data_IF_586380491943
#
_entry.id   IF_586380491943
#
_cell.length_a   1.000
_cell.length_b   1.000
_cell.length_c   1.000
_cell.angle_alpha   90.00
_cell.angle_beta   90.00
_cell.angle_gamma   90.00
#
_symmetry.space_group_name_H-M   'P 1'
#
loop_
_entity.id
_entity.type
_entity.pdbx_description
1 polymer ?
#
# COMPACT_ATOMS: atom_id res chain seq x y z
N UNK A 1 -28.91 -16.52 5.13
CA UNK A 1 -27.74 -15.49 6.43
C UNK A 1 -26.86 -15.20 6.36
N UNK A 2 -26.58 -13.82 5.60
CA UNK A 2 -25.44 -13.05 5.53
C UNK A 2 -24.69 -13.40 7.21
N UNK A 3 -22.92 -14.01 6.31
CA UNK A 3 -22.81 -14.62 7.75
C UNK A 3 -21.94 -13.75 8.02
N UNK A 4 -21.43 -13.17 9.58
CA UNK A 4 -20.97 -11.97 10.56
C UNK A 4 -19.46 -11.11 9.39
N UNK A 5 -18.95 -11.96 8.52
CA UNK A 5 -18.02 -11.40 7.81
C UNK A 5 -18.74 -10.63 6.31
N UNK A 6 -19.75 -11.10 6.06
CA UNK A 6 -19.89 -10.20 4.54
C UNK A 6 -20.26 -9.29 4.57
N UNK A 7 -19.43 -8.30 3.54
CA UNK A 7 -19.07 -6.89 2.74
C UNK A 7 -20.42 -6.54 2.81
N UNK A 8 -21.55 -6.07 3.29
CA UNK A 8 -22.94 -5.51 3.28
C UNK A 8 -22.90 -3.72 2.74
N UNK A 9 -23.00 -3.48 1.59
CA UNK A 9 -23.61 -1.95 1.14
C UNK A 9 -25.07 -2.13 1.65
N UNK A 10 -25.73 -0.91 2.00
CA UNK A 10 -27.07 -0.67 1.68
C UNK A 10 -27.10 0.71 1.46
N UNK A 11 -27.83 0.64 0.40
CA UNK A 11 -28.96 2.22 0.10
C UNK A 11 -29.90 2.56 1.14
N UNK A 12 -29.42 4.54 1.59
CA UNK A 12 -30.43 4.43 2.29
C UNK A 12 -30.76 6.46 1.86
N UNK A 13 -32.19 6.37 2.18
CA UNK A 13 -32.56 7.74 1.29
C UNK A 13 -34.06 7.95 1.31
N UNK A 14 -34.77 9.03 1.35
CA UNK A 14 -36.34 9.50 1.00
C UNK A 14 -36.53 8.41 -0.36
N UNK A 15 -37.82 7.95 -0.18
CA UNK A 15 -38.80 8.14 -1.35
C UNK A 15 -38.19 8.64 -3.21
N UNK A 16 -37.94 7.69 -4.00
CA UNK A 16 -37.94 8.30 -5.45
C UNK A 16 -36.74 9.35 -5.49
N UNK A 17 -35.66 9.24 -4.63
CA UNK A 17 -34.23 9.36 -5.10
C UNK A 17 -33.41 8.80 -6.02
N UNK A 18 -34.12 7.76 -6.13
CA UNK A 18 -33.60 6.80 -7.16
C UNK A 18 -32.62 5.77 -6.84
N UNK A 19 -32.97 5.25 -5.38
CA UNK A 19 -32.25 4.12 -4.79
C UNK A 19 -32.16 2.56 -5.30
N UNK A 20 -33.48 2.47 -6.16
CA UNK A 20 -33.51 1.65 -7.01
C UNK A 20 -32.82 1.42 -8.08
N UNK A 21 -32.43 2.36 -8.65
CA UNK A 21 -32.07 2.69 -10.15
C UNK A 21 -30.62 2.56 -9.81
N UNK A 22 -29.97 3.03 -8.60
CA UNK A 22 -28.81 3.02 -8.30
C UNK A 22 -28.05 1.58 -8.39
N UNK A 23 -29.53 0.56 -7.48
CA UNK A 23 -28.79 -0.20 -7.24
C UNK A 23 -29.01 -1.48 -8.44
N UNK A 24 -29.68 -1.32 -8.98
CA UNK A 24 -29.93 -2.16 -10.56
C UNK A 24 -28.65 -1.52 -11.07
N UNK A 25 -27.93 0.05 -11.14
CA UNK A 25 -26.99 0.06 -11.90
C UNK A 25 -25.32 -0.51 -11.10
N UNK A 26 -25.44 -0.71 -10.29
CA UNK A 26 -24.69 -1.54 -9.14
C UNK A 26 -24.20 -3.05 -9.64
N UNK A 27 -25.38 -3.19 -9.53
CA UNK A 27 -25.51 -4.89 -10.22
C UNK A 27 -24.98 -4.86 -12.11
N UNK A 28 -25.60 -4.56 -12.45
CA UNK A 28 -25.16 -4.41 -14.27
C UNK A 28 -23.76 -3.70 -14.33
N UNK A 29 -23.33 -3.21 -13.54
CA UNK A 29 -21.63 -2.60 -13.71
C UNK A 29 -20.72 -3.66 -13.28
N UNK A 30 -21.49 -4.60 -12.29
CA UNK A 30 -20.43 -5.76 -11.57
C UNK A 30 -20.69 -6.86 -12.25
N UNK A 31 -19.73 -7.96 -12.32
CA UNK A 31 -20.07 -9.39 -12.83
C UNK A 31 -20.83 -10.25 -11.55
N UNK A 32 -21.99 -10.17 -12.29
CA UNK A 32 -23.43 -10.70 -11.49
C UNK A 32 -22.98 -12.25 -11.02
N UNK A 33 -22.98 -12.53 -9.47
CA UNK A 33 -22.36 -13.95 -9.40
C UNK A 33 -23.79 -14.18 -9.18
N UNK A 34 -24.04 -15.67 -10.16
CA UNK A 34 -25.05 -15.96 -9.87
C UNK A 34 -25.32 -17.19 -8.42
N UNK A 35 -26.22 -16.37 -7.68
CA UNK A 35 -26.80 -17.41 -6.10
C UNK A 35 -28.13 -16.58 -6.50
N UNK A 36 -29.00 -17.28 -6.48
CA UNK A 36 -30.33 -17.87 -5.46
C UNK A 36 -30.06 -17.34 -4.71
N UNK A 37 -30.47 -16.29 -3.74
CA UNK A 37 -31.24 -16.47 -2.31
C UNK A 37 -32.54 -15.92 -2.76
N UNK A 38 -33.43 -16.72 -2.21
CA UNK A 38 -35.18 -17.06 -2.44
C UNK A 38 -35.39 -16.59 -0.73
N UNK A 39 -35.94 -15.29 -0.56
CA UNK A 39 -36.56 -14.46 0.60
C UNK A 39 -37.37 -14.11 0.52
N UNK A 40 -38.14 -14.03 1.43
CA UNK A 40 -39.81 -14.16 1.61
C UNK A 40 -40.21 -12.33 1.26
N UNK A 41 -41.39 -11.99 1.16
CA UNK A 41 -41.62 -11.03 0.98
C UNK A 41 -41.55 -10.10 1.74
N UNK A 42 -41.30 -9.96 3.10
CA UNK A 42 -41.01 -8.91 3.72
C UNK A 42 -39.38 -8.73 4.15
N UNK A 43 -38.42 -8.85 3.32
CA UNK A 43 -37.10 -9.28 2.97
C UNK A 43 -36.24 -8.09 2.19
N UNK A 44 -35.44 -7.21 3.00
CA UNK A 44 -34.91 -6.26 2.11
C UNK A 44 -34.31 -6.94 0.66
N UNK A 45 -34.15 -6.42 -0.74
CA UNK A 45 -33.81 -7.08 -1.83
C UNK A 45 -32.01 -6.70 -1.63
N UNK A 46 -30.99 -8.03 -1.16
CA UNK A 46 -29.94 -8.34 -1.07
C UNK A 46 -29.70 -9.23 -2.55
N UNK A 47 -28.32 -8.13 -2.91
CA UNK A 47 -27.70 -9.39 -3.73
C UNK A 47 -26.29 -9.26 -4.23
N UNK A 48 -25.34 -10.44 -4.47
CA UNK A 48 -23.89 -10.20 -4.59
C UNK A 48 -23.70 -9.25 -5.42
N UNK A 49 -22.71 -8.77 -5.40
CA UNK A 49 -21.72 -7.52 -6.43
C UNK A 49 -20.57 -7.91 -6.45
N UNK A 50 -20.15 -7.53 -7.41
CA UNK A 50 -18.12 -7.43 -7.88
C UNK A 50 -17.68 -6.23 -8.39
N UNK A 51 -16.60 -5.85 -7.78
CA UNK A 51 -16.06 -4.49 -8.56
C UNK A 51 -14.29 -4.87 -7.90
N UNK A 52 -13.68 -4.61 -9.70
CA UNK A 52 -12.31 -4.70 -9.51
C UNK A 52 -12.09 -6.26 -8.17
N UNK A 53 -12.27 -7.45 -8.40
CA UNK A 53 -11.85 -8.13 -7.26
C UNK A 53 -12.49 -8.45 -5.89
N UNK A 54 -13.20 -7.06 -5.82
CA UNK A 54 -14.03 -6.65 -3.96
C UNK A 54 -15.43 -7.55 -4.37
N UNK A 55 -15.49 -8.33 -3.51
CA UNK A 55 -17.00 -9.15 -3.50
C UNK A 55 -17.32 -8.14 -2.44
N UNK A 56 -19.20 -8.08 -2.34
CA UNK A 56 -19.87 -7.48 -1.50
C UNK A 56 -21.34 -7.65 -1.60
N UNK A 57 -22.46 -7.59 -0.84
CA UNK A 57 -23.49 -7.47 -0.71
C UNK A 57 -24.06 -5.80 -1.18
N UNK A 58 -25.04 -6.00 -1.81
CA UNK A 58 -25.93 -4.62 -2.03
C UNK A 58 -26.89 -4.63 -1.40
N UNK A 59 -27.66 -3.98 -0.61
CA UNK A 59 -28.85 -4.25 -0.47
C UNK A 59 -29.90 -2.87 -0.71
N UNK A 60 -31.14 -2.61 -1.46
CA UNK A 60 -32.08 -1.52 -1.19
C UNK A 60 -33.00 -1.77 -0.19
N UNK A 61 -32.76 -0.81 0.42
CA UNK A 61 -34.02 -0.35 1.68
C UNK A 61 -35.71 -0.36 0.56
N UNK A 62 -35.72 -0.52 -0.82
CA UNK A 62 -37.22 -0.46 -1.04
C UNK A 62 -37.92 1.13 -0.87
N UNK A 63 -39.14 1.38 -1.51
CA UNK A 63 -39.80 2.63 -1.68
C UNK A 63 -40.40 2.62 -0.26
N UNK A 64 -40.03 1.89 1.03
CA UNK A 64 -40.38 2.33 2.27
C UNK A 64 -40.24 3.94 2.83
N UNK A 65 -41.57 4.65 3.33
CA UNK A 65 -40.78 5.55 3.78
C UNK A 65 -40.66 5.81 5.16
N UNK A 66 -38.72 6.15 5.26
CA UNK A 66 -38.28 6.36 6.68
C UNK A 66 -38.83 7.28 7.59
N UNK A 67 -39.89 7.82 6.78
CA UNK A 67 -40.54 8.91 7.85
C UNK A 67 -42.41 9.14 7.69
N UNK A 68 -42.97 8.66 9.06
CA UNK A 68 -44.44 8.89 8.98
C UNK A 68 -44.78 10.15 9.23
N UNK A 69 -45.47 10.90 8.50
CA UNK A 69 -46.05 11.93 7.97
C UNK A 69 -47.09 11.89 9.48
N UNK A 70 -47.65 12.72 9.82
CA UNK A 70 -48.97 12.72 10.24
C UNK A 70 -50.26 12.30 9.77
N UNK A 71 -50.32 12.52 8.99
CA UNK A 71 -51.48 11.90 8.20
C UNK A 71 -51.63 10.43 7.65
N UNK A 72 -49.79 9.49 8.09
CA UNK A 72 -50.13 8.14 8.04
C UNK A 72 -51.44 7.16 9.01
N UNK A 73 -52.51 6.74 8.28
CA UNK A 73 -53.03 5.64 9.31
C UNK A 73 -52.22 5.09 10.82
N UNK A 74 -53.22 4.89 11.14
CA UNK A 74 -52.37 4.60 12.79
C UNK A 74 -52.04 3.06 12.24
N UNK A 75 -52.61 2.01 11.42
CA UNK A 75 -52.18 0.53 11.17
C UNK A 75 -51.32 0.24 10.18
N UNK A 76 -51.13 1.47 8.95
CA UNK A 76 -49.49 1.76 8.54
C UNK A 76 -48.30 2.15 9.64
N UNK A 77 -48.57 3.00 10.58
CA UNK A 77 -47.49 3.54 11.41
C UNK A 77 -46.95 2.35 11.93
N UNK A 78 -47.95 1.46 12.12
CA UNK A 78 -46.82 -0.01 13.33
C UNK A 78 -45.94 -0.56 12.38
N UNK A 79 -46.70 -1.29 11.17
CA UNK A 79 -45.58 -1.40 10.08
C UNK A 79 -44.29 -0.62 9.51
N UNK A 80 -44.68 0.82 9.21
CA UNK A 80 -43.93 1.43 8.87
C UNK A 80 -42.47 1.40 10.24
N UNK A 81 -43.22 1.31 10.84
CA UNK A 81 -41.99 1.14 12.70
C UNK A 81 -40.96 0.30 12.49
N UNK A 82 -41.71 -0.87 12.15
CA UNK A 82 -41.27 -2.57 11.82
C UNK A 82 -40.37 -2.08 11.15
N UNK A 83 -40.37 -1.93 9.41
CA UNK A 83 -39.31 -1.79 8.59
C UNK A 83 -38.94 -0.87 8.79
N UNK A 84 -39.22 0.07 9.30
CA UNK A 84 -37.78 1.53 9.61
C UNK A 84 -36.78 0.87 10.48
N UNK A 85 -37.04 -0.03 11.61
CA UNK A 85 -36.18 -0.65 12.95
C UNK A 85 -35.30 -1.61 11.94
N UNK A 86 -35.88 -2.59 11.42
CA UNK A 86 -35.39 -3.54 10.36
C UNK A 86 -34.37 -2.79 9.40
N UNK A 87 -34.35 -1.65 8.61
CA UNK A 87 -33.48 -0.66 7.45
C UNK A 87 -32.17 -0.77 8.73
N UNK A 88 -32.55 0.29 10.17
CA UNK A 88 -31.61 0.22 10.63
C UNK A 88 -30.88 -0.70 11.66
N UNK A 89 -31.01 -2.25 11.61
CA UNK A 89 -30.48 -3.17 11.86
C UNK A 89 -29.66 -3.68 10.95
N UNK A 90 -30.01 -3.31 9.65
CA UNK A 90 -29.13 -3.60 8.15
C UNK A 90 -27.80 -2.75 8.67
N UNK A 91 -28.49 -1.44 8.63
CA UNK A 91 -27.57 -0.45 8.63
C UNK A 91 -26.34 -0.40 9.53
N UNK A 92 -26.64 -1.00 10.79
CA UNK A 92 -26.05 -1.00 11.90
C UNK A 92 -24.76 -2.00 11.58
N UNK A 93 -24.83 -3.04 10.73
CA UNK A 93 -24.70 -3.96 10.06
C UNK A 93 -23.81 -3.91 8.85
N UNK A 94 -24.04 -3.18 8.28
CA UNK A 94 -23.45 -2.49 7.04
C UNK A 94 -21.94 -2.24 7.19
N UNK A 95 -21.32 -2.03 6.27
CA UNK A 95 -19.97 -1.96 6.21
C UNK A 95 -19.80 -0.34 5.64
N UNK A 96 -20.68 -0.31 4.13
CA UNK A 96 -20.58 1.08 3.64
C UNK A 96 -22.14 1.11 3.69
N UNK A 97 -22.78 2.56 3.85
CA UNK A 97 -24.07 3.32 3.68
C UNK A 97 -23.81 3.95 3.00
N UNK A 98 -24.51 4.25 1.51
CA UNK A 98 -24.71 5.06 0.96
C UNK A 98 -26.12 5.68 0.95
N UNK A 99 -25.92 6.97 1.38
CA UNK A 99 -27.28 7.81 1.74
C UNK A 99 -27.21 8.90 0.24
N UNK A 100 -28.19 8.28 -0.07
CA UNK A 100 -29.18 8.84 -1.40
C UNK A 100 -30.11 10.00 -1.26
N UNK A 101 -29.34 11.65 -2.02
CA UNK A 101 -30.38 12.22 -2.26
C UNK A 101 -30.42 12.83 -3.53
N UNK A 102 -31.49 13.40 -3.77
CA UNK A 102 -31.92 14.14 -5.15
C UNK A 102 -31.49 15.91 -5.21
N UNK A 103 -30.57 15.90 -6.52
CA UNK A 103 -29.95 17.14 -6.73
C UNK A 103 -31.27 18.07 -7.24
N UNK A 104 -31.88 17.76 -7.57
CA UNK A 104 -33.35 18.30 -8.60
C UNK A 104 -34.63 19.01 -7.78
N UNK A 105 -34.15 18.21 -6.48
CA UNK A 105 -34.90 18.81 -5.60
C UNK A 105 -34.81 19.60 -4.31
N UNK A 106 -33.40 19.59 -4.18
CA UNK A 106 -32.33 20.33 -3.11
C UNK A 106 -32.32 19.41 -2.22
N UNK A 107 -31.30 20.13 -1.52
CA UNK A 107 -32.04 19.59 0.11
C UNK A 107 -32.64 19.97 1.20
N UNK A 108 -33.29 19.16 1.68
CA UNK A 108 -35.02 19.03 2.42
C UNK A 108 -34.82 18.92 3.47
N UNK A 109 -35.93 19.04 4.61
CA UNK A 109 -35.48 18.72 6.16
C UNK A 109 -35.40 16.78 6.34
N UNK A 110 -36.29 16.43 5.44
CA UNK A 110 -36.39 15.01 5.61
C UNK A 110 -34.87 14.32 5.58
N UNK A 111 -33.78 14.86 4.69
CA UNK A 111 -32.82 14.54 4.24
C UNK A 111 -32.04 14.72 5.58
N UNK A 112 -31.95 16.11 6.39
CA UNK A 112 -31.45 16.13 7.42
C UNK A 112 -31.61 14.94 8.70
N UNK A 113 -33.01 14.74 8.87
CA UNK A 113 -33.20 14.43 9.73
C UNK A 113 -33.03 12.40 9.59
N UNK A 114 -33.42 12.36 8.09
CA UNK A 114 -32.57 10.82 8.27
C UNK A 114 -30.78 10.53 8.55
N UNK A 115 -30.65 11.48 8.34
CA UNK A 115 -28.86 11.81 8.17
C UNK A 115 -28.63 11.90 10.08
N UNK A 116 -29.10 12.46 10.53
CA UNK A 116 -29.06 12.75 11.86
C UNK A 116 -29.12 11.50 12.77
N UNK A 117 -30.47 10.74 12.07
CA UNK A 117 -30.60 9.38 12.78
C UNK A 117 -29.64 8.31 12.48
N UNK A 118 -29.20 8.27 10.92
CA UNK A 118 -28.29 7.64 11.00
C UNK A 118 -26.97 7.85 11.62
N UNK A 119 -26.59 9.19 12.45
CA UNK A 119 -25.19 9.49 12.71
C UNK A 119 -25.50 8.84 14.13
N UNK A 120 -26.88 9.22 15.04
CA UNK A 120 -27.28 9.07 16.34
C UNK A 120 -27.31 7.07 16.32
N UNK A 121 -27.64 6.77 15.53
CA UNK A 121 -27.76 5.36 15.81
C UNK A 121 -27.13 4.20 14.89
N UNK A 122 -26.04 4.69 14.10
CA UNK A 122 -25.34 3.49 13.55
C UNK A 122 -23.76 4.01 13.73
N UNK A 123 -23.48 4.99 13.92
CA UNK A 123 -22.19 5.25 14.08
C UNK A 123 -22.20 5.73 15.67
N UNK A 124 -21.10 4.10 16.11
CA UNK A 124 -20.59 5.20 17.54
C UNK A 124 -19.33 5.32 17.46
N UNK A 125 -19.32 6.24 18.30
CA UNK A 125 -18.10 6.94 18.41
C UNK A 125 -16.95 6.72 17.98
N UNK A 126 -16.16 6.87 17.43
CA UNK A 126 -14.68 6.76 16.90
C UNK A 126 -14.02 5.57 17.81
N UNK A 127 -13.66 4.54 17.18
CA UNK A 127 -13.23 3.71 17.25
C UNK A 127 -12.95 1.86 16.41
N UNK A 128 -13.02 2.34 14.75
CA UNK A 128 -12.43 1.09 14.69
C UNK A 128 -13.57 -0.21 13.55
N UNK A 129 -15.14 -0.37 14.27
CA UNK A 129 -15.71 -1.02 13.48
C UNK A 129 -17.17 -0.19 13.06
N UNK A 130 -17.05 1.12 12.80
CA UNK A 130 -18.66 1.75 12.19
C UNK A 130 -18.38 1.89 10.73
N UNK A 131 -19.87 1.40 10.02
CA UNK A 131 -19.58 1.39 8.50
C UNK A 131 -19.30 2.59 7.48
N UNK A 132 -18.90 3.36 6.83
CA UNK A 132 -18.07 4.27 6.08
C UNK A 132 -20.00 4.88 5.32
N UNK A 133 -20.25 5.73 5.76
CA UNK A 133 -21.42 6.87 5.21
C UNK A 133 -20.54 7.52 4.12
N UNK A 134 -21.35 7.38 2.72
CA UNK A 134 -21.24 8.04 1.32
C UNK A 134 -22.21 8.98 1.19
N UNK A 135 -21.65 9.49 0.77
CA UNK A 135 -23.29 10.55 0.32
C UNK A 135 -23.15 10.78 -0.95
N UNK A 136 -24.24 9.77 -1.87
CA UNK A 136 -24.76 10.20 -3.24
C UNK A 136 -25.81 11.00 -3.56
N UNK A 137 -25.34 12.04 -4.02
CA UNK A 137 -25.90 13.09 -4.82
C UNK A 137 -26.40 12.25 -5.84
N UNK A 138 -27.62 11.96 -6.26
CA UNK A 138 -28.18 11.49 -7.48
C UNK A 138 -28.80 12.65 -8.66
N UNK A 139 -29.28 11.83 -9.73
CA UNK A 139 -29.63 13.18 -10.66
C UNK A 139 -28.94 14.23 -11.08
N UNK A 140 -27.62 14.41 -11.00
CA UNK A 140 -26.74 15.57 -11.36
C UNK A 140 -26.62 15.10 -12.94
N UNK A 141 -27.35 15.72 -13.68
CA UNK A 141 -27.68 15.16 -15.13
C UNK A 141 -26.67 15.71 -16.35
N UNK A 142 -25.84 16.94 -15.60
CA UNK A 142 -24.82 17.61 -16.51
C UNK A 142 -23.37 17.73 -15.14
N UNK A 143 -22.40 17.57 -15.92
CA UNK A 143 -21.33 17.91 -15.70
C UNK A 143 -21.31 19.55 -15.19
N UNK A 144 -22.15 20.14 -15.06
CA UNK A 144 -21.51 21.98 -14.98
C UNK A 144 -22.19 22.07 -13.47
N UNK A 145 -23.35 21.08 -13.45
CA UNK A 145 -23.82 21.06 -12.27
C UNK A 145 -23.18 20.13 -11.16
N UNK A 146 -22.18 19.86 -11.31
CA UNK A 146 -21.35 19.01 -10.13
C UNK A 146 -20.71 19.96 -8.84
N UNK A 147 -20.58 20.78 -9.14
CA UNK A 147 -20.11 22.20 -7.98
C UNK A 147 -21.21 22.59 -7.50
N UNK A 148 -22.33 22.90 -8.38
CA UNK A 148 -23.53 23.10 -7.38
C UNK A 148 -24.56 21.80 -6.02
N UNK A 149 -23.97 20.66 -6.81
CA UNK A 149 -24.77 19.48 -6.30
C UNK A 149 -23.73 19.31 -5.31
N UNK A 150 -22.15 19.65 -4.93
CA UNK A 150 -21.93 19.66 -3.68
C UNK A 150 -21.61 20.46 -2.59
N UNK A 151 -22.24 22.15 -3.39
CA UNK A 151 -22.12 22.89 -2.68
C UNK A 151 -23.75 22.89 -1.85
N UNK A 152 -25.10 22.63 -2.21
CA UNK A 152 -25.66 22.39 -1.69
C UNK A 152 -26.13 21.47 -0.81
N UNK A 153 -25.55 20.17 -0.94
CA UNK A 153 -25.62 19.53 0.60
C UNK A 153 -24.18 19.38 1.39
N UNK A 154 -23.14 20.84 1.41
CA UNK A 154 -21.96 20.82 1.98
C UNK A 154 -22.43 21.09 3.70
N UNK A 155 -23.60 21.36 3.63
CA UNK A 155 -24.47 21.72 5.19
C UNK A 155 -24.38 20.44 6.35
N UNK A 156 -24.34 19.25 4.97
CA UNK A 156 -24.64 17.88 5.92
C UNK A 156 -22.58 17.14 6.86
N UNK A 157 -21.75 18.07 6.12
CA UNK A 157 -20.97 17.43 6.70
C UNK A 157 -20.35 16.46 6.45
N UNK A 158 -20.57 15.84 5.48
CA UNK A 158 -19.93 14.89 4.72
C UNK A 158 -18.77 14.45 4.15
N UNK A 159 -17.60 13.89 4.46
CA UNK A 159 -16.40 14.41 3.76
C UNK A 159 -16.42 13.59 2.19
N UNK A 160 -17.28 12.52 1.99
CA UNK A 160 -17.48 11.18 1.18
C UNK A 160 -18.52 11.79 0.76
N UNK A 161 -18.22 12.28 -0.35
CA UNK A 161 -19.48 12.70 -1.84
C UNK A 161 -19.19 12.26 -2.77
N UNK A 162 -20.31 11.85 -3.73
CA UNK A 162 -20.36 11.54 -4.95
C UNK A 162 -21.65 12.17 -5.80
N UNK A 163 -21.30 12.74 -6.84
CA UNK A 163 -22.67 13.72 -7.66
C UNK A 163 -22.58 12.37 -8.79
N UNK A 164 -23.98 12.13 -8.94
CA UNK A 164 -24.04 10.91 -9.97
C UNK A 164 -25.35 10.97 -10.93
N UNK A 165 -25.59 10.75 -12.29
CA UNK A 165 -27.08 10.37 -12.86
C UNK A 165 -26.99 8.93 -12.80
N UNK A 166 -28.13 8.02 -11.94
CA UNK A 166 -28.15 6.65 -11.96
C UNK A 166 -29.02 6.54 -13.66
N UNK A 167 -29.52 7.26 -14.15
CA UNK A 167 -30.41 6.99 -15.13
C UNK A 167 -29.30 7.18 -16.38
N UNK A 168 -28.20 7.97 -16.72
CA UNK A 168 -27.29 8.42 -17.59
C UNK A 168 -26.20 7.37 -17.14
N UNK A 169 -25.80 6.74 -16.08
CA UNK A 169 -24.79 6.08 -15.85
C UNK A 169 -23.43 6.69 -15.11
N UNK A 170 -23.75 8.08 -15.73
CA UNK A 170 -22.90 9.09 -15.01
C UNK A 170 -22.30 8.52 -13.75
N UNK A 171 -20.96 8.80 -13.35
CA UNK A 171 -20.62 8.38 -11.52
C UNK A 171 -20.66 7.32 -10.86
N UNK A 172 -21.10 6.45 -11.57
CA UNK A 172 -21.48 5.26 -11.32
C UNK A 172 -20.24 4.78 -10.84
N UNK A 173 -18.89 4.38 -11.97
CA UNK A 173 -17.81 3.55 -11.71
C UNK A 173 -16.77 4.60 -10.71
N UNK A 174 -17.53 5.23 -10.52
CA UNK A 174 -16.45 6.13 -8.75
C UNK A 174 -16.96 5.69 -7.78
N UNK A 175 -18.82 5.36 -7.63
CA UNK A 175 -19.26 5.15 -6.58
C UNK A 175 -18.95 4.06 -6.99
N UNK A 176 -18.46 2.89 -7.52
CA UNK A 176 -18.14 1.92 -7.50
C UNK A 176 -16.41 1.31 -7.13
N UNK A 177 -16.13 2.40 -7.62
CA UNK A 177 -14.40 2.59 -6.96
C UNK A 177 -14.58 2.67 -5.03
N UNK A 178 -15.30 4.09 -5.00
CA UNK A 178 -15.32 4.29 -3.43
C UNK A 178 -15.94 3.41 -2.56
N UNK A 179 -16.93 2.65 -3.11
CA UNK A 179 -17.19 1.70 -2.28
C UNK A 179 -16.37 0.09 -1.84
N UNK A 180 -15.31 0.18 -3.55
CA UNK A 180 -14.39 -1.04 -2.84
C UNK A 180 -13.29 -0.31 -2.44
N UNK A 181 -13.12 1.00 -2.12
CA UNK A 181 -11.91 1.03 -1.57
C UNK A 181 -12.22 1.11 -0.14
N UNK A 182 -13.88 1.66 0.36
CA UNK A 182 -14.31 1.92 1.73
C UNK A 182 -14.21 0.04 2.16
N UNK A 183 -14.85 -1.03 1.47
CA UNK A 183 -14.13 -2.28 1.94
C UNK A 183 -13.08 -2.75 1.97
N UNK A 184 -12.17 -2.50 0.95
CA UNK A 184 -11.10 -2.67 1.07
C UNK A 184 -10.34 -2.52 2.47
N UNK A 185 -10.47 -0.65 2.47
CA UNK A 185 -10.21 -0.56 4.08
C UNK A 185 -10.64 -0.67 5.69
N UNK A 186 -11.97 -1.40 5.10
CA UNK A 186 -12.31 -1.96 6.63
C UNK A 186 -12.23 -3.35 6.64
N UNK A 187 -12.03 -4.58 5.08
CA UNK A 187 -11.64 -5.31 5.47
C UNK A 187 -10.17 -5.70 5.06
N UNK A 188 -9.35 -4.61 5.57
CA UNK A 188 -8.13 -5.35 6.06
C UNK A 188 -8.25 -6.48 6.72
N UNK A 189 -8.15 -7.77 6.13
CA UNK A 189 -7.97 -8.84 6.69
C UNK A 189 -7.16 -8.71 7.29
N UNK A 190 -6.71 -9.50 8.60
CA UNK A 190 -5.26 -9.51 8.96
C UNK A 190 -4.31 -9.80 7.80
N UNK A 191 -4.32 -10.53 6.92
CA UNK A 191 -3.63 -11.02 5.57
C UNK A 191 -3.33 -9.70 5.23
N UNK A 192 -4.13 -9.11 4.52
CA UNK A 192 -4.25 -7.30 3.90
C UNK A 192 -3.55 -6.52 4.25
N UNK A 193 -3.36 -6.59 5.60
CA UNK A 193 -2.59 -5.84 6.71
C UNK A 193 -1.19 -6.19 6.96
N UNK A 194 -1.17 -7.61 6.76
CA UNK A 194 0.12 -8.53 6.32
C UNK A 194 0.54 -8.00 5.52
N UNK A 195 -0.18 -7.86 4.09
CA UNK A 195 0.17 -7.97 2.82
C UNK A 195 0.56 -6.48 2.37
N UNK A 196 0.20 -5.33 3.11
CA UNK A 196 0.32 -4.08 2.93
C UNK A 196 2.16 -3.48 3.74
N UNK A 197 2.46 -4.37 4.22
CA UNK A 197 3.55 -4.60 5.20
C UNK A 197 4.94 -4.33 4.37
N UNK A 198 5.92 -3.69 5.11
CA UNK A 198 7.36 -3.71 4.56
C UNK A 198 7.72 -5.16 3.93
N UNK A 199 7.96 -5.83 2.92
CA UNK A 199 8.25 -6.95 2.57
C UNK A 199 9.93 -7.43 2.19
N UNK A 200 11.11 -7.99 3.13
CA UNK A 200 12.26 -8.39 3.34
C UNK A 200 12.01 -9.62 2.63
N UNK A 201 13.22 -9.75 1.91
CA UNK A 201 14.16 -10.89 1.28
C UNK A 201 14.96 -11.29 2.00
N UNK A 202 15.64 -12.40 2.48
CA UNK A 202 17.02 -12.72 3.44
C UNK A 202 17.60 -13.47 2.51
N UNK A 203 18.27 -13.47 1.25
CA UNK A 203 19.15 -13.97 0.74
C UNK A 203 20.39 -14.18 1.18
N UNK A 204 21.16 -15.46 0.36
CA UNK A 204 22.62 -15.40 1.17
C UNK A 204 22.97 -16.90 1.06
N UNK A 205 24.43 -17.19 0.86
CA UNK A 205 24.76 -18.82 0.50
C UNK A 205 24.33 -19.69 1.92
N UNK A 206 24.06 -20.79 1.61
CA UNK A 206 24.01 -21.55 2.88
C UNK A 206 25.01 -22.12 3.77
N UNK A 207 24.76 -21.83 5.12
CA UNK A 207 24.98 -21.70 6.91
C UNK A 207 25.28 -20.07 6.58
N UNK A 208 25.15 -18.69 5.81
CA UNK A 208 25.16 -17.33 6.10
C UNK A 208 24.55 -17.20 7.42
N UNK A 209 24.02 -17.80 8.11
CA UNK A 209 23.28 -17.75 9.44
C UNK A 209 21.87 -16.75 9.11
N UNK A 210 21.17 -17.02 8.35
CA UNK A 210 19.73 -16.93 8.00
C UNK A 210 18.90 -17.80 8.82
N UNK A 211 18.54 -19.15 8.91
CA UNK A 211 17.98 -19.31 9.90
C UNK A 211 18.59 -18.52 10.94
N UNK A 212 19.67 -18.92 11.66
CA UNK A 212 20.04 -18.09 12.91
C UNK A 212 19.24 -17.03 13.62
N UNK A 213 19.20 -16.07 12.48
CA UNK A 213 18.37 -14.43 12.40
C UNK A 213 17.22 -14.64 12.69
N UNK A 214 16.35 -15.67 12.32
CA UNK A 214 14.68 -15.66 12.32
C UNK A 214 14.75 -16.22 13.24
N UNK A 215 15.52 -17.42 14.04
CA UNK A 215 15.21 -17.94 14.92
C UNK A 215 15.13 -16.63 16.78
N UNK A 216 15.97 -15.89 15.94
CA UNK A 216 16.77 -14.97 16.99
C UNK A 216 15.77 -14.32 17.56
N UNK A 217 15.25 -13.56 15.76
CA UNK A 217 13.92 -12.45 15.92
C UNK A 217 12.62 -13.20 16.68
N UNK A 218 12.51 -14.09 16.37
CA UNK A 218 10.75 -15.01 16.69
C UNK A 218 11.29 -15.06 18.42
N UNK A 219 12.85 -14.87 18.92
CA UNK A 219 12.86 -15.64 20.36
C UNK A 219 12.25 -14.16 21.61
N UNK A 220 12.74 -13.10 20.41
CA UNK A 220 12.36 -11.70 21.21
C UNK A 220 11.33 -10.78 21.36
N UNK A 221 9.93 -11.79 20.88
CA UNK A 221 8.79 -11.51 21.22
C UNK A 221 8.26 -10.16 20.41
N UNK A 222 8.64 -9.95 19.05
CA UNK A 222 8.45 -9.65 18.06
C UNK A 222 7.40 -9.93 16.83
N UNK A 223 7.41 -11.08 17.55
CA UNK A 223 6.62 -12.36 16.47
C UNK A 223 5.44 -12.19 17.14
N UNK A 224 4.08 -11.87 16.22
CA UNK A 224 2.84 -13.13 15.99
C UNK A 224 2.51 -13.66 15.03
N UNK A 225 3.17 -15.08 15.90
CA UNK A 225 3.24 -16.25 14.45
C UNK A 225 1.43 -16.28 14.30
N UNK A 226 0.61 -16.43 14.07
CA UNK A 226 -0.52 -16.33 13.30
C UNK A 226 -0.20 -18.08 12.10
N UNK A 227 0.05 -18.98 12.80
CA UNK A 227 0.00 -20.51 11.95
C UNK A 227 -1.23 -20.61 11.90
N UNK A 228 -1.97 -20.09 10.79
CA UNK A 228 -3.34 -21.15 10.05
C UNK A 228 -2.38 -21.73 8.69
N UNK A 229 -2.30 -22.99 9.43
CA UNK A 229 -1.90 -24.22 7.92
C UNK A 229 -3.53 -23.88 7.47
N UNK A 230 -2.89 -23.87 5.65
CA UNK A 230 -4.12 -23.41 4.99
C UNK A 230 -4.02 -22.82 3.60
N UNK A 231 -3.03 -22.83 3.02
CA UNK A 231 -3.09 -22.77 1.61
C UNK A 231 -1.92 -23.30 0.55
N UNK A 232 -1.57 -24.57 -0.08
CA UNK A 232 -0.50 -24.62 -1.14
C UNK A 232 0.94 -24.83 -0.76
N UNK A 233 1.07 -25.58 -1.43
CA UNK A 233 2.41 -26.31 -1.06
C UNK A 233 4.00 -25.74 -1.04
N UNK A 234 3.87 -24.27 -1.00
CA UNK A 234 5.11 -23.22 -2.04
C UNK A 234 5.23 -22.05 -0.93
N UNK A 235 5.85 -22.17 0.07
CA UNK A 235 6.34 -20.82 0.54
C UNK A 235 5.88 -20.27 1.89
N UNK A 236 5.96 -20.41 3.26
CA UNK A 236 5.81 -19.94 4.53
C UNK A 236 6.55 -18.41 4.40
N UNK A 237 6.00 -17.50 4.54
CA UNK A 237 5.56 -16.09 4.68
C UNK A 237 5.76 -15.85 6.51
N UNK A 238 6.75 -15.16 7.17
CA UNK A 238 6.46 -15.04 8.28
C UNK A 238 6.24 -13.44 8.75
N UNK A 239 5.28 -13.30 9.53
CA UNK A 239 4.98 -12.15 10.01
C UNK A 239 6.04 -10.84 11.24
N UNK A 240 6.13 -10.14 11.34
CA UNK A 240 6.54 -9.53 12.25
C UNK A 240 6.08 -8.31 12.59
N UNK A 241 5.77 -8.31 14.18
CA UNK A 241 5.39 -6.58 14.51
C UNK A 241 6.78 -5.68 15.18
N UNK A 242 6.99 -5.20 14.23
CA UNK A 242 8.16 -4.56 14.51
C UNK A 242 7.73 -2.65 15.01
N UNK A 243 8.08 -1.92 16.02
CA UNK A 243 7.09 -0.76 16.57
C UNK A 243 5.83 -0.53 15.79
N UNK A 244 5.71 0.21 15.69
CA UNK A 244 3.82 0.19 14.56
C UNK A 244 3.59 -0.18 13.22
N UNK A 245 4.91 -1.27 12.45
CA UNK A 245 4.28 -1.59 11.39
C UNK A 245 4.64 -2.70 11.73
N UNK A 246 4.12 -3.71 10.22
CA UNK A 246 3.85 -4.92 9.75
C UNK A 246 5.43 -5.50 8.93
N UNK A 247 6.21 -6.21 9.17
CA UNK A 247 7.26 -6.62 8.35
C UNK A 247 7.13 -8.11 7.88
N UNK A 248 6.93 -8.64 6.80
CA UNK A 248 7.03 -9.75 5.97
C UNK A 248 8.53 -10.22 5.47
N UNK A 249 8.99 -11.42 6.17
CA UNK A 249 9.90 -11.95 6.17
C UNK A 249 9.74 -13.13 4.89
N UNK A 250 10.23 -13.02 3.52
CA UNK A 250 9.41 -13.85 2.51
C UNK A 250 10.30 -14.95 2.99
N UNK A 251 9.47 -16.52 2.41
CA UNK A 251 9.94 -17.56 2.36
C UNK A 251 10.81 -18.04 3.23
N UNK A 252 9.91 -17.98 4.76
CA UNK A 252 10.93 -18.82 5.41
C UNK A 252 11.04 -20.50 5.56
N UNK A 253 10.71 -20.67 4.55
CA UNK A 253 10.37 -21.91 4.88
C UNK A 253 11.68 -22.66 4.05
N UNK A 254 11.90 -22.26 2.95
CA UNK A 254 13.52 -22.05 2.36
C UNK A 254 14.69 -22.39 3.55
N UNK A 255 14.62 -21.65 4.42
CA UNK A 255 15.34 -20.65 5.38
C UNK A 255 15.83 -22.14 6.58
N UNK A 256 14.11 -22.55 6.75
CA UNK A 256 14.09 -23.44 8.10
C UNK A 256 14.51 -24.73 7.37
N UNK A 257 14.53 -25.41 6.32
CA UNK A 257 14.78 -26.68 6.08
C UNK A 257 16.27 -26.74 5.11
N UNK A 258 17.03 -26.87 6.18
CA UNK A 258 18.13 -27.10 5.50
C UNK A 258 18.39 -27.79 4.08
N UNK A 259 18.08 -26.88 3.02
CA UNK A 259 18.02 -26.79 1.77
C UNK A 259 19.66 -27.35 1.48
N UNK A 260 20.34 -28.84 0.97
CA UNK A 260 21.38 -29.07 0.43
C UNK A 260 22.27 -29.04 -0.97
N UNK A 261 20.91 -27.62 -1.40
CA UNK A 261 21.21 -26.75 -2.75
C UNK A 261 22.11 -26.29 -3.16
N UNK A 262 23.15 -26.53 -3.85
CA UNK A 262 24.39 -25.78 -4.23
C UNK A 262 24.07 -24.73 -4.83
N UNK A 263 24.41 -23.50 -4.79
CA UNK A 263 24.14 -22.40 -5.11
C UNK A 263 24.21 -21.57 -7.04
N UNK A 264 24.93 -22.66 -7.39
CA UNK A 264 24.60 -22.93 -8.98
C UNK A 264 23.80 -23.92 -9.31
N UNK A 265 22.94 -24.56 -8.90
CA UNK A 265 21.56 -25.21 -9.11
C UNK A 265 20.45 -24.40 -9.12
N UNK A 266 19.67 -24.46 -10.79
CA UNK A 266 18.79 -23.57 -10.68
C UNK A 266 18.13 -23.49 -10.00
N UNK A 267 17.54 -24.45 -9.60
CA UNK A 267 16.33 -24.29 -8.28
C UNK A 267 16.72 -23.22 -7.06
N UNK A 268 18.06 -23.15 -7.07
CA UNK A 268 18.08 -22.21 -6.35
C UNK A 268 18.38 -20.73 -6.13
N UNK A 269 18.88 -20.77 -7.75
CA UNK A 269 19.17 -19.60 -8.36
C UNK A 269 17.45 -18.89 -8.73
N UNK A 270 16.47 -19.77 -8.85
CA UNK A 270 15.28 -19.50 -9.45
C UNK A 270 14.56 -19.41 -8.44
N UNK A 271 14.16 -19.72 -7.16
CA UNK A 271 14.05 -19.32 -5.76
C UNK A 271 14.28 -18.58 -5.24
N UNK A 272 15.58 -17.74 -5.19
CA UNK A 272 16.73 -16.34 -5.19
C UNK A 272 15.69 -15.68 -5.97
N UNK A 273 15.63 -15.81 -7.08
CA UNK A 273 15.12 -14.59 -7.79
C UNK A 273 13.53 -14.31 -7.42
N UNK A 274 12.65 -15.30 -7.72
CA UNK A 274 11.07 -15.28 -7.00
C UNK A 274 11.20 -14.17 -5.64
N UNK A 275 12.03 -14.83 -4.39
CA UNK A 275 12.00 -14.14 -3.46
C UNK A 275 12.45 -12.31 -3.70
N UNK A 276 13.24 -12.64 -4.73
CA UNK A 276 13.67 -11.00 -4.89
C UNK A 276 12.89 -10.55 -5.17
N UNK A 277 11.72 -10.66 -6.51
CA UNK A 277 10.81 -9.85 -7.10
C UNK A 277 9.56 -9.83 -6.46
N UNK A 278 8.98 -10.45 -5.13
CA UNK A 278 8.50 -10.15 -4.22
C UNK A 278 8.80 -9.32 -3.43
N UNK A 279 9.98 -8.76 -2.78
CA UNK A 279 10.40 -8.24 -1.44
C UNK A 279 10.39 -7.05 -2.25
N UNK A 280 10.54 -5.60 -0.75
CA UNK A 280 10.46 -4.75 -0.53
C UNK A 280 11.96 -4.39 -1.23
N UNK A 281 12.30 -4.85 -0.07
CA UNK A 281 14.12 -4.45 0.27
C UNK A 281 14.94 -5.97 0.42
N UNK A 282 15.83 -6.47 -0.20
CA UNK A 282 16.48 -7.31 0.10
C UNK A 282 18.20 -7.37 1.55
N UNK A 283 17.99 -8.16 2.20
CA UNK A 283 19.14 -8.30 2.82
C UNK A 283 20.04 -9.57 2.19
N UNK A 284 21.21 -9.07 2.31
CA UNK A 284 22.10 -10.49 1.86
C UNK A 284 22.89 -10.77 3.00
N UNK A 285 23.03 -12.11 3.05
CA UNK A 285 23.81 -12.40 4.00
C UNK A 285 25.17 -12.87 4.24
N UNK A 286 26.14 -12.50 4.39
CA UNK A 286 27.58 -12.73 4.22
C UNK A 286 28.27 -13.02 5.68
N UNK A 287 28.97 -14.14 5.46
CA UNK A 287 29.44 -14.95 6.67
C UNK A 287 31.28 -14.23 7.12
N UNK A 288 31.09 -12.98 8.08
CA UNK A 288 32.60 -12.74 7.55
C UNK A 288 33.72 -13.59 8.17
N UNK A 289 33.33 -14.83 8.68
CA UNK A 289 34.69 -15.42 8.71
C UNK A 289 34.51 -16.16 7.47
N UNK A 290 34.11 -16.28 6.22
CA UNK A 290 34.16 -16.56 5.23
C UNK A 290 34.87 -15.80 4.45
N UNK A 291 34.72 -14.58 4.85
CA UNK A 291 34.78 -13.38 3.65
C UNK A 291 33.89 -13.07 2.26
N UNK A 292 34.27 -12.24 1.50
CA UNK A 292 33.26 -11.97 0.62
C UNK A 292 33.76 -12.82 -0.73
N UNK A 293 32.97 -13.68 -1.13
CA UNK A 293 33.22 -14.94 -2.77
C UNK A 293 32.79 -14.29 -3.68
N UNK A 294 33.26 -14.81 -4.56
CA UNK A 294 32.75 -15.02 -6.07
C UNK A 294 30.81 -15.24 -6.19
N UNK A 295 30.28 -16.37 -5.11
CA UNK A 295 29.07 -16.21 -5.22
C UNK A 295 28.42 -15.23 -4.39
N UNK A 296 29.15 -14.56 -4.21
CA UNK A 296 28.49 -13.44 -2.97
C UNK A 296 28.22 -12.41 -3.74
N UNK A 297 29.28 -12.04 -4.74
CA UNK A 297 29.51 -11.05 -5.82
C UNK A 297 28.09 -11.12 -6.59
N UNK A 298 28.30 -12.36 -7.24
CA UNK A 298 26.86 -12.98 -8.08
C UNK A 298 25.91 -12.56 -7.81
N UNK A 299 25.29 -13.35 -6.49
CA UNK A 299 24.53 -12.65 -5.67
C UNK A 299 23.72 -11.25 -5.97
N UNK A 300 24.93 -10.44 -5.49
CA UNK A 300 24.81 -8.66 -5.37
C UNK A 300 24.38 -8.27 -7.16
N UNK A 301 25.13 -9.14 -8.20
CA UNK A 301 24.93 -8.58 -9.42
C UNK A 301 23.71 -9.01 -9.78
N UNK A 302 23.40 -9.56 -9.41
CA UNK A 302 21.80 -10.48 -10.08
C UNK A 302 20.41 -9.41 -9.33
N UNK A 303 20.69 -9.21 -7.87
CA UNK A 303 20.05 -8.15 -6.92
C UNK A 303 19.34 -6.61 -7.98
N UNK A 304 20.83 -6.38 -8.15
CA UNK A 304 21.23 -5.32 -8.79
C UNK A 304 20.65 -5.08 -9.96
N UNK A 305 20.49 -6.03 -10.92
CA UNK A 305 19.79 -6.16 -12.12
C UNK A 305 18.42 -5.99 -12.19
N UNK A 306 17.88 -6.39 -10.85
CA UNK A 306 16.60 -6.39 -10.44
C UNK A 306 16.12 -4.90 -9.70
N UNK A 307 17.08 -3.89 -9.60
CA UNK A 307 16.42 -2.98 -9.55
C UNK A 307 15.81 -2.72 -8.36
N UNK A 308 16.19 -3.61 -7.25
CA UNK A 308 15.64 -3.46 -5.95
C UNK A 308 16.95 -2.91 -4.97
N UNK A 309 16.30 -2.39 -4.03
CA UNK A 309 17.28 -1.65 -2.62
C UNK A 309 17.21 -2.64 -1.84
N UNK A 310 18.67 -3.21 -1.54
CA UNK A 310 19.62 -4.28 -0.74
C UNK A 310 20.30 -3.80 0.44
N UNK A 311 20.34 -4.59 1.34
CA UNK A 311 21.70 -4.09 2.65
C UNK A 311 22.20 -5.63 2.62
N UNK A 312 23.65 -5.08 2.57
CA UNK A 312 24.87 -6.42 2.97
C UNK A 312 24.62 -6.52 4.53
N UNK A 313 24.45 -7.66 5.16
CA UNK A 313 24.93 -7.87 6.43
C UNK A 313 25.69 -8.99 6.39
N UNK A 314 27.09 -8.31 6.93
CA UNK A 314 27.76 -9.41 7.36
C UNK A 314 27.92 -10.11 8.88
N UNK A 315 26.88 -11.19 8.55
CA UNK A 315 26.68 -12.41 9.66
C UNK A 315 27.87 -12.98 11.04
N UNK A 316 27.83 -13.40 12.48
CA UNK A 316 28.37 -14.06 12.66
C UNK A 316 29.99 -13.00 13.49
N UNK A 317 29.63 -11.75 13.79
CA UNK A 317 30.45 -10.59 13.90
C UNK A 317 31.00 -11.13 15.70
N UNK A 318 30.41 -12.18 15.89
CA UNK A 318 30.70 -12.71 17.27
C UNK A 318 32.24 -13.55 17.04
N UNK A 319 32.04 -13.81 16.17
CA UNK A 319 33.44 -15.00 15.47
C UNK A 319 34.62 -14.18 14.51
N UNK A 320 34.40 -13.15 14.64
CA UNK A 320 35.43 -11.96 13.61
C UNK A 320 36.92 -12.33 14.41
N UNK A 321 37.64 -12.14 13.63
CA UNK A 321 39.00 -12.32 14.04
C UNK A 321 39.41 -10.90 14.59
N UNK A 322 39.59 -10.84 15.90
CA UNK A 322 40.03 -9.44 16.74
C UNK A 322 40.94 -8.81 16.55
N UNK A 323 41.83 -9.51 16.24
CA UNK A 323 43.26 -8.89 15.67
C UNK A 323 43.04 -7.88 14.34
N UNK A 324 42.20 -8.10 13.51
CA UNK A 324 42.25 -7.25 12.60
C UNK A 324 40.88 -6.11 13.23
N UNK A 325 41.79 -4.85 12.58
CA UNK A 325 40.55 -3.66 13.10
C UNK A 325 39.75 -3.50 12.20
N UNK A 326 38.58 -2.76 13.02
CA UNK A 326 37.14 -3.13 12.03
C UNK A 326 37.46 -1.88 10.94
N UNK A 327 38.01 -0.45 10.94
CA UNK A 327 38.59 0.12 10.05
C UNK A 327 39.40 -0.18 8.89
N UNK A 328 40.13 -1.17 8.99
CA UNK A 328 40.72 -1.99 8.21
C UNK A 328 39.84 -2.73 7.62
N UNK A 329 38.98 -3.50 8.47
CA UNK A 329 38.30 -4.70 7.47
C UNK A 329 37.14 -4.08 7.06
N UNK A 330 36.15 -2.85 7.46
CA UNK A 330 35.73 -1.57 6.59
C UNK A 330 36.12 -1.14 5.31
N UNK A 331 37.66 -1.09 5.42
CA UNK A 331 37.90 -0.58 4.03
C UNK A 331 38.55 -1.70 3.07
N UNK A 332 38.85 -2.89 3.21
CA UNK A 332 38.47 -4.07 2.69
C UNK A 332 37.47 -4.51 1.69
N UNK A 333 36.27 -4.56 2.64
CA UNK A 333 35.06 -4.56 2.28
C UNK A 333 34.32 -3.49 1.40
N UNK A 334 34.46 -2.29 1.40
CA UNK A 334 35.04 -1.35 0.36
C UNK A 334 35.61 -1.36 -0.74
N UNK A 335 36.52 -1.82 -0.78
CA UNK A 335 37.37 -2.38 -1.86
C UNK A 335 36.88 -3.10 -2.80
N UNK A 336 36.19 -4.41 -2.07
CA UNK A 336 35.59 -5.92 -2.39
C UNK A 336 34.62 -5.67 -2.98
N UNK A 337 33.22 -4.72 -2.44
CA UNK A 337 32.28 -4.36 -2.79
C UNK A 337 32.32 -2.74 -3.61
N UNK A 338 33.21 -2.46 -4.72
CA UNK A 338 33.49 -1.33 -5.41
C UNK A 338 32.18 -0.87 -6.14
N UNK A 339 31.93 -1.86 -7.13
CA UNK A 339 30.49 -1.94 -7.56
C UNK A 339 29.11 -1.51 -6.87
N UNK A 340 29.40 -2.01 -5.90
CA UNK A 340 28.41 -1.68 -4.66
C UNK A 340 28.73 -0.59 -3.79
N UNK A 341 29.42 0.48 -3.79
CA UNK A 341 29.92 1.11 -2.95
C UNK A 341 29.04 2.56 -2.25
N UNK A 342 28.05 2.19 -3.06
CA UNK A 342 26.92 3.32 -2.39
C UNK A 342 26.21 2.23 -1.60
N UNK A 343 25.51 0.98 -1.55
CA UNK A 343 25.31 0.20 -0.43
C UNK A 343 25.27 0.56 0.57
N UNK A 344 24.24 0.12 1.54
CA UNK A 344 24.53 0.33 3.17
C UNK A 344 25.00 -1.24 3.36
N UNK A 345 26.06 -1.01 4.57
CA UNK A 345 26.18 -2.90 4.78
C UNK A 345 26.23 -2.26 6.52
N UNK A 346 26.08 -3.63 7.29
CA UNK A 346 25.86 -3.55 9.10
C UNK A 346 26.61 -4.70 9.22
N UNK A 347 27.45 -4.96 10.72
CA UNK A 347 27.52 -6.16 11.12
C UNK A 347 26.96 -6.44 11.98
N UNK A 348 26.57 -8.26 12.43
CA UNK A 348 25.10 -8.54 13.12
C UNK A 348 25.79 -9.99 13.86
N UNK A 349 25.47 -9.94 15.02
CA UNK A 349 25.47 -11.52 15.37
C UNK A 349 23.97 -12.00 16.09
N UNK A 350 23.66 -12.67 15.23
CA UNK A 350 22.26 -13.35 15.85
C UNK A 350 22.37 -14.08 17.63
N UNK A 351 23.93 -14.58 17.76
CA UNK A 351 24.20 -15.25 18.41
C UNK A 351 24.00 -14.00 20.09
N UNK A 352 24.61 -13.16 19.89
CA UNK A 352 24.44 -12.12 20.98
C UNK A 352 23.25 -10.75 20.46
N UNK A 353 22.55 -11.36 20.19
CA UNK A 353 21.74 -10.03 19.24
C UNK A 353 21.94 -8.48 19.04
N UNK A 354 23.51 -8.79 18.53
CA UNK A 354 24.25 -7.49 17.89
C UNK A 354 23.49 -7.11 16.86
N UNK A 355 23.16 -5.53 17.07
CA UNK A 355 22.29 -4.54 15.57
C UNK A 355 21.49 -5.43 14.93
N UNK A 356 20.58 -6.45 15.34
CA UNK A 356 19.87 -7.15 14.71
C UNK A 356 18.14 -5.97 14.65
N UNK A 357 17.78 -5.45 15.41
CA UNK A 357 16.75 -4.09 15.71
C UNK A 357 17.49 -3.10 14.70
N UNK A 358 19.00 -2.87 14.85
CA UNK A 358 19.55 -1.62 13.76
C UNK A 358 19.56 -2.32 11.99
N UNK A 359 19.76 -3.66 11.82
CA UNK A 359 19.28 -4.39 10.46
C UNK A 359 17.87 -3.94 9.93
N UNK A 360 16.82 -3.76 11.28
CA UNK A 360 15.77 -3.59 10.73
C UNK A 360 14.98 -2.57 10.57
N UNK A 361 15.47 -1.57 11.12
CA UNK A 361 15.19 -0.01 11.38
C UNK A 361 16.33 0.30 9.87
N UNK A 362 17.25 -0.31 9.43
CA UNK A 362 17.60 0.42 8.27
C UNK A 362 17.05 0.21 6.85
N UNK A 363 16.04 -1.22 6.94
CA UNK A 363 15.05 -2.09 6.15
C UNK A 363 14.22 -1.00 6.02
N UNK A 364 13.40 -0.70 6.81
CA UNK A 364 12.39 0.43 7.17
C UNK A 364 12.93 1.57 6.48
N UNK A 365 13.85 2.27 6.74
CA UNK A 365 14.39 3.43 6.71
C UNK A 365 14.38 3.44 4.82
N UNK A 366 15.34 2.28 4.42
CA UNK A 366 15.38 2.52 3.02
C UNK A 366 14.54 2.15 2.65
N UNK A 367 13.09 1.46 2.73
CA UNK A 367 11.61 1.37 2.12
C UNK A 367 10.96 2.91 1.96
N UNK A 368 11.27 3.70 3.39
CA UNK A 368 10.77 5.12 3.57
C UNK A 368 11.10 5.76 2.58
N UNK A 369 12.29 5.57 2.25
CA UNK A 369 12.98 6.16 0.72
C UNK A 369 11.78 5.87 -0.62
N UNK A 370 11.47 5.17 -0.84
CA UNK A 370 10.87 5.33 -2.01
C UNK A 370 9.50 6.19 -2.01
N UNK A 371 9.29 6.42 -0.80
CA UNK A 371 8.01 7.42 -0.75
C UNK A 371 8.48 8.87 -1.05
N UNK A 372 9.28 9.39 -1.15
CA UNK A 372 10.18 10.86 -1.18
C UNK A 372 10.27 10.83 -2.45
N UNK A 373 8.77 12.12 -2.80
CA UNK A 373 8.69 12.71 -3.68
C UNK A 373 8.87 13.90 -4.26
N UNK A 374 9.74 14.05 -4.92
CA UNK A 374 10.54 15.72 -5.10
C UNK A 374 9.78 16.20 -6.43
N UNK A 375 9.06 17.09 -6.32
CA UNK A 375 8.94 18.13 -7.39
C UNK A 375 9.87 18.21 -8.68
N UNK A 376 9.17 18.00 -10.19
CA UNK A 376 10.31 18.51 -11.49
C UNK A 376 10.69 20.36 -10.94
N UNK A 377 9.99 20.43 -10.50
CA UNK A 377 10.25 22.30 -10.45
C UNK A 377 11.36 22.15 -9.33
N UNK A 378 11.28 21.36 -8.29
CA UNK A 378 12.15 21.41 -6.97
C UNK A 378 13.74 20.58 -7.79
N UNK A 379 13.49 20.27 -8.43
CA UNK A 379 14.81 19.31 -9.07
C UNK A 379 15.12 20.13 -10.15
N UNK A 380 14.40 21.17 -10.99
CA UNK A 380 15.44 22.32 -11.69
C UNK A 380 15.83 23.31 -10.65
N UNK A 381 15.08 23.45 -9.61
CA UNK A 381 15.74 24.64 -8.89
C UNK A 381 17.18 24.43 -8.49
N UNK A 382 17.21 23.10 -7.87
CA UNK A 382 18.83 22.00 -7.43
C UNK A 382 19.90 22.31 -8.77
N UNK A 383 19.10 22.13 -9.49
CA UNK A 383 20.17 22.43 -10.85
C UNK A 383 20.68 23.44 -11.07
N UNK A 384 19.61 24.96 -11.29
CA UNK A 384 19.74 26.21 -11.05
C UNK A 384 21.21 26.79 -10.29
N UNK A 385 20.42 26.74 -8.63
CA UNK A 385 21.21 26.66 -7.13
C UNK A 385 22.85 26.58 -8.07
N UNK A 386 22.55 24.82 -8.28
CA UNK A 386 24.09 23.93 -8.20
C UNK A 386 24.87 25.16 -9.29
N UNK A 387 24.62 25.21 -10.56
CA UNK A 387 25.45 25.74 -11.55
C UNK A 387 25.86 27.37 -10.98
N UNK A 388 25.48 27.67 -9.88
CA UNK A 388 25.66 28.70 -9.23
C UNK A 388 26.82 29.18 -8.84
N UNK A 389 27.03 27.66 -7.56
CA UNK A 389 28.03 26.99 -6.67
C UNK A 389 29.66 26.67 -7.00
N UNK A 390 30.22 27.74 -7.01
CA UNK A 390 31.90 27.70 -7.41
C UNK A 390 32.29 26.13 -6.87
N UNK A 391 32.10 25.14 -6.05
CA UNK A 391 32.35 23.85 -6.31
C UNK A 391 32.13 22.74 -7.04
N UNK A 392 30.47 23.23 -7.36
CA UNK A 392 29.33 22.35 -8.06
C UNK A 392 29.29 22.79 -9.44
N UNK A 393 29.58 24.17 -9.73
CA UNK A 393 29.16 24.31 -11.32
C UNK A 393 29.82 23.91 -12.32
N UNK A 394 30.94 23.19 -12.44
CA UNK A 394 31.45 22.51 -14.03
C UNK A 394 30.48 21.64 -14.16
N UNK A 395 30.47 20.70 -13.19
CA UNK A 395 29.33 19.25 -14.57
C UNK A 395 27.67 20.02 -14.11
N UNK A 396 27.22 20.60 -13.28
CA UNK A 396 25.63 21.09 -13.43
C UNK A 396 25.91 21.95 -14.72
N UNK A 397 26.47 22.89 -15.45
CA UNK A 397 27.23 23.72 -16.89
C UNK A 397 26.60 22.44 -17.74
N UNK A 398 26.34 21.81 -17.63
CA UNK A 398 25.75 20.54 -18.56
C UNK A 398 24.50 19.80 -19.15
N UNK A 399 23.96 19.89 -17.75
CA UNK A 399 22.76 19.53 -17.08
C UNK A 399 21.36 21.00 -17.94
N UNK A 400 20.88 20.78 -18.51
CA UNK A 400 19.60 21.21 -18.89
C UNK A 400 18.28 21.45 -17.86
N UNK A 401 18.09 20.15 -17.83
CA UNK A 401 16.51 19.82 -16.89
C UNK A 401 16.81 18.59 -15.98
N UNK A 402 16.57 18.39 -15.21
CA UNK A 402 16.13 17.18 -14.46
C UNK A 402 14.82 16.22 -14.14
N UNK A 403 14.18 15.66 -13.55
CA UNK A 403 13.15 15.31 -13.08
C UNK A 403 13.33 13.84 -11.91
N UNK A 404 12.49 13.56 -11.08
CA UNK A 404 12.41 12.38 -10.46
C UNK A 404 11.71 11.49 -11.03
N UNK A 405 12.15 10.26 -11.51
CA UNK A 405 11.80 9.15 -12.14
C UNK A 405 10.72 8.63 -11.14
N UNK A 406 9.20 8.49 -11.78
CA UNK A 406 8.09 8.03 -10.89
C UNK A 406 7.96 6.18 -10.80
N UNK A 407 7.57 5.63 -9.56
CA UNK A 407 7.15 4.09 -9.67
C UNK A 407 8.81 3.22 -9.81
N UNK A 408 9.88 3.62 -9.17
CA UNK A 408 10.95 3.19 -9.22
C UNK A 408 11.04 3.07 -7.51
N UNK A 409 11.65 1.57 -7.56
CA UNK A 409 12.16 1.23 -6.03
C UNK A 409 12.95 2.01 -5.48
N UNK A 410 14.19 2.50 -5.91
CA UNK A 410 15.04 3.32 -5.37
C UNK A 410 15.18 4.66 -6.12
N UNK A 411 15.00 6.03 -5.34
CA UNK A 411 14.93 7.28 -6.13
C UNK A 411 16.11 7.79 -6.80
N UNK A 412 15.37 7.65 -8.51
CA UNK A 412 15.70 7.49 -9.51
C UNK A 412 15.70 8.90 -10.69
N UNK A 413 16.55 9.57 -10.36
CA UNK A 413 16.68 11.04 -10.94
C UNK A 413 17.04 11.08 -12.51
N UNK A 414 16.35 11.39 -13.53
CA UNK A 414 16.87 11.48 -14.77
C UNK A 414 17.45 12.84 -15.41
N UNK A 415 18.42 13.15 -15.56
CA UNK A 415 19.14 14.53 -16.09
C UNK A 415 19.35 14.48 -17.48
N UNK A 416 18.94 15.58 -18.09
CA UNK A 416 19.01 15.70 -19.99
C UNK A 416 20.20 16.53 -19.73
N UNK A 417 21.28 15.85 -20.76
CA UNK A 417 22.22 17.25 -21.02
C UNK A 417 22.22 17.90 -22.13
N UNK A 418 22.69 19.16 -22.31
CA UNK A 418 23.35 19.56 -23.64
C UNK A 418 24.53 19.48 -24.45
N UNK A 419 25.42 18.52 -23.65
CA UNK A 419 26.51 18.21 -24.56
C UNK A 419 26.61 16.92 -25.79
N UNK A 420 26.71 17.29 -26.71
CA UNK A 420 27.09 16.18 -27.88
C UNK A 420 28.27 15.38 -27.47
N UNK A 421 28.16 14.73 -26.47
CA UNK A 421 29.42 13.59 -26.35
C UNK A 421 30.32 13.64 -24.67
N UNK A 422 29.78 14.10 -23.81
CA UNK A 422 30.41 14.09 -22.63
C UNK A 422 29.56 13.31 -21.65
N UNK A 423 30.24 11.97 -21.49
CA UNK A 423 29.93 10.69 -20.84
C UNK A 423 30.04 11.13 -19.48
N UNK A 424 28.74 11.62 -18.40
CA UNK A 424 29.28 11.69 -16.68
C UNK A 424 30.09 10.28 -16.59
N UNK A 425 31.50 10.47 -15.97
CA UNK A 425 32.27 8.99 -15.77
C UNK A 425 31.63 8.88 -14.25
N UNK A 426 31.82 7.93 -13.62
CA UNK A 426 31.66 7.01 -12.17
C UNK A 426 32.11 8.58 -10.96
N UNK A 427 33.09 9.27 -11.36
CA UNK A 427 33.15 10.39 -10.11
C UNK A 427 32.02 11.43 -10.12
N UNK A 428 31.83 11.78 -11.76
CA UNK A 428 31.00 12.87 -11.72
C UNK A 428 29.22 12.08 -11.28
N UNK A 429 29.04 11.06 -11.86
CA UNK A 429 27.95 10.56 -10.70
C UNK A 429 27.58 10.17 -9.34
N UNK A 430 29.21 9.91 -8.46
CA UNK A 430 29.50 9.68 -7.40
C UNK A 430 29.12 11.87 -6.63
N UNK A 431 29.80 12.61 -7.45
CA UNK A 431 29.47 13.45 -6.91
C UNK A 431 27.82 14.32 -7.45
N UNK A 432 27.54 13.90 -8.33
CA UNK A 432 25.66 14.09 -8.50
C UNK A 432 24.92 13.46 -7.25
N UNK A 433 25.14 12.30 -7.05
CA UNK A 433 24.50 11.87 -5.73
C UNK A 433 24.81 12.02 -4.43
N UNK A 434 25.97 12.79 -4.11
CA UNK A 434 26.11 13.48 -2.94
C UNK A 434 25.56 14.81 -2.96
N UNK A 435 25.33 15.75 -3.87
CA UNK A 435 24.57 16.85 -4.00
C UNK A 435 22.96 16.73 -3.88
N UNK A 436 22.64 15.30 -5.00
CA UNK A 436 21.47 15.38 -4.40
C UNK A 436 20.83 15.36 -3.00
N UNK A 437 21.65 14.22 -2.84
CA UNK A 437 21.45 14.05 -1.14
C UNK A 437 21.32 14.89 0.05
N UNK A 438 22.40 15.84 -0.05
CA UNK A 438 23.09 17.52 0.80
C UNK A 438 21.56 17.90 0.41
N UNK A 439 21.15 18.26 -0.55
CA UNK A 439 19.99 18.81 -0.74
C UNK A 439 18.71 18.61 -0.86
N UNK A 440 18.27 17.56 -0.89
CA UNK A 440 17.46 17.13 -0.22
C UNK A 440 16.80 16.12 0.85
N UNK A 441 17.69 16.30 1.44
CA UNK A 441 18.05 15.78 2.37
C UNK A 441 17.75 13.99 2.87
N UNK A 442 18.23 13.48 1.45
CA UNK A 442 18.22 12.48 1.24
C UNK A 442 18.84 11.09 2.52
N UNK A 443 18.56 10.58 3.61
CA UNK A 443 19.77 9.77 3.84
C UNK A 443 20.79 9.09 3.15
N UNK A 444 22.24 9.13 4.10
CA UNK A 444 23.35 8.42 2.81
C UNK A 444 23.04 7.22 2.97
N UNK A 445 22.15 6.27 3.75
CA UNK A 445 22.00 5.26 3.62
C UNK A 445 21.16 4.22 3.05
N UNK A 446 20.60 5.49 2.17
CA UNK A 446 19.49 5.57 0.88
C UNK A 446 20.49 4.93 -0.25
N UNK A 447 20.47 4.65 -1.14
CA UNK A 447 20.86 4.45 -2.64
C UNK A 447 20.63 5.82 -3.83
N UNK A 448 20.59 6.19 -4.32
CA UNK A 448 20.08 6.78 -5.41
C UNK A 448 20.48 7.19 -6.55
N UNK A 449 19.16 6.46 -7.86
CA UNK A 449 19.98 6.33 -9.05
C UNK A 449 20.54 7.29 -10.05
N UNK A 450 21.08 7.54 -10.83
CA UNK A 450 20.90 8.66 -11.98
C UNK A 450 21.13 8.18 -13.48
N UNK A 451 20.13 8.98 -13.91
CA UNK A 451 20.26 8.54 -15.55
C UNK A 451 20.41 9.63 -16.15
N UNK A 452 21.25 9.44 -17.32
CA UNK A 452 21.01 10.25 -18.59
C UNK A 452 21.17 10.66 -19.43
N UNK A 453 20.26 11.53 -19.94
CA UNK A 453 20.08 11.63 -21.50
C UNK A 453 20.20 12.68 -22.18
N UNK A 454 20.65 12.56 -23.69
CA UNK A 454 20.47 13.33 -24.44
C UNK A 454 19.31 14.33 -24.58
N UNK A 455 19.92 15.54 -24.60
CA UNK A 455 17.99 16.49 -24.97
C UNK A 455 18.63 16.58 -26.78
N UNK A 456 17.52 16.25 -26.72
CA UNK A 456 17.28 16.33 -28.10
C UNK A 456 16.12 17.24 -28.65
N UNK A 457 16.90 18.52 -28.92
CA UNK A 457 15.84 19.75 -29.16
C UNK A 457 14.84 19.66 -30.07
#
# INVERSE_FOLDING_TARGET
MIKNNDSLVILVGRPNVGKSTIFNKILGGSHALTSKISGTTLDLNIKPASYNGVNFFVSDSGGFNLYSSNETPFELRSLEKKVRERVFNYAKKAKVILFVVDFKNGMIPEDKEIYLHLIKNITPPLRGKGGAIILVINKVDSLKNIENAYAEFSSLGIKKAIAISAENGFGIDDLLEQIAKEIKGLNKSPRDFYESGLKIAIVGRPNSGKSTFINSIIREDLLFTDEKPGTTRDSIDTYLKYKNRIITIIDTSGIRKKSKLDIYSEGFQKQSLNQIKRADVIIVFIDITAGITHDDLSLLKMINLEKKPFIVAFTKWDLRNENIQVSELKKDIKLRLKEFSETPFIFISSKTNKNLNRLIDLSVEINDAKKVKIKTKDVNKFIIDSKSSEKRGRLFKYIAYGAQKAGENIPTFIFFTNNKGKIFGMEDIKHLRSSIRDYFEIKTNVEVLIEYKKYSA
#
